data_IF_902247576087
#
_entry.id   IF_902247576087
#
_cell.length_a   1.000
_cell.length_b   1.000
_cell.length_c   1.000
_cell.angle_alpha   90.00
_cell.angle_beta   90.00
_cell.angle_gamma   90.00
#
_symmetry.space_group_name_H-M   'P 1'
#
loop_
_entity.id
_entity.type
_entity.pdbx_description
1 polymer ?
#
# COMPACT_ATOMS: atom_id res chain seq x y z
N UNK A 1 -23.10 -15.40 5.73
CA UNK A 1 -23.66 -15.71 6.75
C UNK A 1 -25.01 -15.70 6.18
N UNK A 2 -26.01 -16.53 6.79
CA UNK A 2 -27.21 -16.74 6.82
C UNK A 2 -27.70 -16.89 8.30
N UNK A 3 -28.70 -16.21 8.78
CA UNK A 3 -28.83 -16.16 10.23
C UNK A 3 -30.26 -16.14 10.05
N UNK A 4 -30.54 -17.28 10.59
CA UNK A 4 -32.49 -17.36 11.08
C UNK A 4 -32.82 -17.98 12.82
N UNK A 5 -33.81 -17.29 12.85
CA UNK A 5 -34.68 -17.26 14.34
C UNK A 5 -35.42 -18.66 13.78
N UNK A 6 -35.51 -20.12 15.04
CA UNK A 6 -36.12 -20.71 15.28
C UNK A 6 -36.97 -21.48 15.86
N UNK A 7 -37.71 -22.21 16.28
CA UNK A 7 -38.20 -22.04 18.09
C UNK A 7 -37.75 -23.56 18.40
N UNK A 8 -37.37 -23.40 19.95
CA UNK A 8 -36.43 -24.22 20.46
C UNK A 8 -37.28 -25.22 21.06
N UNK A 9 -36.79 -26.20 20.99
CA UNK A 9 -37.04 -28.00 21.70
C UNK A 9 -38.60 -27.45 22.93
N UNK A 10 -38.01 -26.48 23.82
CA UNK A 10 -38.93 -26.30 25.10
C UNK A 10 -39.23 -24.99 25.04
N UNK A 11 -40.59 -24.46 25.55
CA UNK A 11 -41.39 -23.04 25.22
C UNK A 11 -40.73 -21.95 25.75
N UNK A 12 -40.44 -20.68 25.16
CA UNK A 12 -39.69 -19.93 24.99
C UNK A 12 -38.53 -19.85 24.64
N UNK A 13 -38.18 -21.22 24.06
CA UNK A 13 -36.59 -21.16 23.69
C UNK A 13 -36.68 -20.94 22.22
N UNK A 14 -35.85 -20.05 22.02
CA UNK A 14 -35.09 -19.44 20.41
C UNK A 14 -33.84 -20.17 20.29
N UNK A 15 -33.70 -20.79 18.88
CA UNK A 15 -32.34 -21.39 18.72
C UNK A 15 -31.67 -20.41 17.06
N UNK A 16 -30.67 -19.59 17.38
CA UNK A 16 -30.00 -19.19 16.28
C UNK A 16 -29.14 -20.33 15.38
N UNK A 17 -29.96 -19.88 14.53
CA UNK A 17 -28.70 -20.96 13.21
C UNK A 17 -28.09 -20.01 12.23
N UNK A 18 -27.16 -20.21 12.18
CA UNK A 18 -25.82 -19.76 11.56
C UNK A 18 -25.39 -20.43 10.75
N UNK A 19 -25.93 -20.07 9.17
CA UNK A 19 -25.38 -20.65 8.36
C UNK A 19 -24.05 -20.03 7.43
N UNK A 20 -23.06 -20.85 7.39
CA UNK A 20 -21.92 -20.37 6.77
C UNK A 20 -21.62 -20.83 5.44
N UNK A 21 -21.45 -20.23 4.26
CA UNK A 21 -20.54 -20.65 2.87
C UNK A 21 -19.23 -20.34 3.30
N UNK A 22 -18.79 -21.70 3.26
CA UNK A 22 -17.16 -21.89 2.67
C UNK A 22 -16.78 -21.30 1.76
N UNK A 23 -16.24 -20.18 1.40
CA UNK A 23 -15.47 -20.16 -0.25
C UNK A 23 -14.10 -20.42 0.13
N UNK A 24 -13.63 -21.79 -0.19
CA UNK A 24 -12.09 -22.43 -0.48
C UNK A 24 -10.97 -21.89 -1.12
N UNK A 25 -11.43 -20.74 -2.05
CA UNK A 25 -11.06 -20.01 -3.16
C UNK A 25 -11.17 -18.80 -2.92
N UNK A 26 -10.48 -17.53 -3.01
CA UNK A 26 -10.83 -16.30 -2.94
C UNK A 26 -9.50 -15.72 -3.76
N UNK A 27 -9.35 -14.63 -4.64
CA UNK A 27 -8.68 -14.06 -5.31
C UNK A 27 -8.69 -13.24 -6.12
N UNK A 28 -7.66 -12.34 -6.32
CA UNK A 28 -8.29 -10.85 -7.56
C UNK A 28 -7.47 -10.58 -8.02
N UNK A 29 -7.65 -9.89 -9.31
CA UNK A 29 -6.78 -9.31 -10.39
C UNK A 29 -6.58 -7.85 -10.09
N UNK A 30 -5.18 -7.08 -9.70
CA UNK A 30 -5.35 -5.67 -9.91
C UNK A 30 -4.57 -5.17 -11.40
N UNK A 31 -4.76 -4.17 -11.94
CA UNK A 31 -4.13 -3.26 -12.63
C UNK A 31 -3.92 -2.04 -12.52
N UNK A 32 -2.86 -1.14 -12.05
CA UNK A 32 -2.64 0.65 -12.51
C UNK A 32 -1.64 0.77 -13.26
N UNK A 33 -1.39 2.26 -13.37
CA UNK A 33 -0.30 3.44 -14.00
C UNK A 33 0.35 4.20 -13.24
N UNK A 34 0.29 3.71 -12.37
CA UNK A 34 0.83 4.61 -10.69
C UNK A 34 2.45 4.79 -10.52
N UNK A 35 3.16 3.63 -11.36
CA UNK A 35 4.34 3.94 -11.14
C UNK A 35 5.05 4.83 -11.80
N UNK A 36 6.54 5.07 -11.95
CA UNK A 36 7.16 5.76 -12.46
C UNK A 36 7.48 5.41 -13.62
N UNK A 37 8.09 6.32 -14.46
CA UNK A 37 8.15 6.51 -16.29
C UNK A 37 9.21 5.33 -16.15
N UNK A 38 10.51 5.43 -15.62
CA UNK A 38 11.51 4.57 -15.46
C UNK A 38 11.17 3.38 -15.06
N UNK A 39 10.40 2.90 -14.37
CA UNK A 39 9.56 1.53 -14.39
C UNK A 39 8.38 1.11 -15.27
N UNK A 40 7.99 2.11 -15.92
CA UNK A 40 7.02 1.40 -17.10
C UNK A 40 5.75 1.89 -16.94
N UNK A 41 5.18 2.69 -15.89
CA UNK A 41 4.30 3.36 -15.04
C UNK A 41 3.07 2.26 -14.75
N UNK A 42 2.87 1.09 -15.49
CA UNK A 42 2.31 0.10 -15.41
C UNK A 42 2.44 -1.11 -14.85
N UNK A 43 1.31 -1.34 -13.59
CA UNK A 43 1.65 -2.91 -12.96
C UNK A 43 0.31 -3.67 -12.79
N UNK A 44 0.32 -4.77 -12.95
CA UNK A 44 -0.13 -5.98 -12.80
C UNK A 44 0.22 -6.81 -11.50
N UNK A 45 -1.00 -7.06 -10.53
CA UNK A 45 -1.30 -7.79 -9.25
C UNK A 45 -1.52 -8.88 -9.92
N UNK A 46 -1.46 -10.20 -9.14
CA UNK A 46 -2.44 -11.60 -8.72
C UNK A 46 -2.00 -11.85 -7.56
N UNK A 47 -3.66 -11.93 -7.02
CA UNK A 47 -3.17 -12.34 -5.53
C UNK A 47 -4.00 -13.67 -5.69
N UNK A 48 -3.92 -14.55 -4.95
CA UNK A 48 -4.84 -15.76 -4.83
C UNK A 48 -4.79 -16.24 -3.14
N UNK A 49 -5.94 -16.62 -2.65
CA UNK A 49 -6.68 -17.01 -0.94
C UNK A 49 -6.96 -18.36 -0.73
N UNK A 50 -6.03 -19.00 -0.46
CA UNK A 50 -7.00 -20.67 0.02
C UNK A 50 -7.51 -20.43 1.23
N UNK A 51 -8.59 -20.42 1.37
CA UNK A 51 -9.33 -20.73 3.09
C UNK A 51 -9.10 -21.45 3.66
N UNK A 52 -8.95 -21.68 5.13
CA UNK A 52 -9.33 -23.17 5.62
C UNK A 52 -9.14 -24.61 4.83
N UNK A 53 -8.30 -24.72 4.46
CA UNK A 53 -7.55 -25.88 3.31
C UNK A 53 -7.24 -27.04 4.45
N UNK A 54 -7.29 -26.62 5.77
CA UNK A 54 -7.06 -28.16 7.10
C UNK A 54 -8.41 -28.09 7.96
N UNK A 55 -9.44 -26.64 7.43
CA UNK A 55 -10.79 -26.90 8.55
C UNK A 55 -10.51 -25.96 9.71
N UNK A 56 -9.26 -25.46 10.45
CA UNK A 56 -9.16 -25.08 11.17
C UNK A 56 -9.23 -23.27 11.25
N UNK A 57 -9.51 -22.30 9.82
CA UNK A 57 -9.15 -21.10 9.92
C UNK A 57 -8.71 -20.15 9.43
N UNK A 58 -7.64 -21.22 9.00
CA UNK A 58 -5.97 -20.53 8.63
C UNK A 58 -6.44 -19.80 7.03
N UNK A 59 -5.76 -19.66 7.03
CA UNK A 59 -5.26 -19.29 5.41
C UNK A 59 -4.42 -19.16 4.65
N UNK A 60 -3.74 -19.51 3.63
CA UNK A 60 -2.44 -19.15 2.97
C UNK A 60 -2.81 -18.19 1.30
N UNK A 61 -2.51 -17.19 1.49
CA UNK A 61 -2.68 -16.12 0.55
C UNK A 61 -1.10 -16.35 0.20
N UNK A 62 -1.42 -16.13 -1.48
CA UNK A 62 0.02 -16.00 -2.62
C UNK A 62 -0.10 -14.90 -3.67
N UNK A 63 0.99 -14.24 -3.64
CA UNK A 63 0.35 -12.96 -4.92
C UNK A 63 1.90 -13.04 -5.85
N UNK A 64 1.18 -12.72 -7.09
CA UNK A 64 2.67 -12.43 -7.71
C UNK A 64 2.36 -10.83 -8.99
N UNK A 65 3.79 -10.11 -8.42
CA UNK A 65 3.21 -8.96 -9.59
C UNK A 65 4.42 -8.45 -10.67
N UNK A 66 4.15 -8.19 -11.78
CA UNK A 66 5.08 -8.02 -12.68
C UNK A 66 4.25 -6.82 -13.57
N UNK A 67 5.46 -6.04 -14.35
CA UNK A 67 5.04 -4.95 -15.51
C UNK A 67 4.05 -5.87 -16.61
N UNK A 68 3.02 -5.66 -17.00
CA UNK A 68 2.75 -6.44 -18.19
C UNK A 68 2.90 -5.55 -19.35
N UNK A 69 3.71 -6.41 -20.61
CA UNK A 69 3.76 -6.17 -21.66
C UNK A 69 2.58 -5.76 -22.45
N UNK A 70 1.66 -4.83 -22.93
CA UNK A 70 1.14 -4.81 -24.09
C UNK A 70 1.50 -3.55 -24.53
N UNK A 71 1.44 -4.34 -25.98
CA UNK A 71 2.05 -4.27 -27.67
C UNK A 71 0.85 -3.21 -27.58
N UNK A 72 1.54 -1.75 -28.33
CA UNK A 72 1.42 -0.63 -28.70
C UNK A 72 1.14 0.36 -27.80
N UNK A 73 1.17 0.12 -26.50
CA UNK A 73 1.49 1.51 -25.14
C UNK A 73 2.44 1.55 -25.63
N UNK A 74 3.16 2.69 -25.69
CA UNK A 74 4.42 3.47 -25.81
C UNK A 74 5.06 3.07 -24.01
N UNK A 75 5.59 2.42 -23.38
CA UNK A 75 6.71 2.03 -22.66
C UNK A 75 7.72 2.49 -22.83
N UNK A 76 8.96 3.02 -22.28
CA UNK A 76 10.15 2.82 -22.23
C UNK A 76 10.71 1.14 -22.67
N UNK A 77 11.29 0.95 -23.67
CA UNK A 77 12.18 -0.45 -23.90
C UNK A 77 12.00 -1.55 -23.34
N UNK A 78 12.17 -3.04 -23.57
CA UNK A 78 12.02 -4.48 -23.29
C UNK A 78 12.94 -4.30 -22.36
N UNK A 79 13.78 -3.36 -21.62
CA UNK A 79 14.70 -3.50 -20.02
C UNK A 79 14.38 -3.17 -19.15
N UNK A 80 12.64 -2.28 -18.96
CA UNK A 80 12.11 -2.15 -17.74
C UNK A 80 11.67 -3.52 -17.02
N UNK A 81 11.92 -3.47 -16.19
CA UNK A 81 11.65 -4.93 -15.07
C UNK A 81 11.12 -4.44 -13.86
N UNK A 82 10.14 -4.75 -13.90
CA UNK A 82 9.05 -4.66 -11.74
C UNK A 82 8.62 -6.37 -12.33
N UNK A 83 9.19 -7.26 -11.22
CA UNK A 83 8.41 -8.51 -11.03
C UNK A 83 8.94 -8.66 -9.01
N UNK A 84 7.79 -9.45 -8.93
CA UNK A 84 7.79 -10.27 -7.65
C UNK A 84 6.73 -11.09 -6.91
N UNK A 85 6.80 -11.43 -6.10
CA UNK A 85 6.02 -12.22 -5.16
C UNK A 85 6.14 -12.77 -4.26
N UNK A 86 5.36 -13.55 -3.63
CA UNK A 86 5.58 -13.87 -2.21
C UNK A 86 3.92 -14.79 -1.50
N UNK A 87 4.46 -15.43 0.01
CA UNK A 87 3.20 -16.14 0.29
C UNK A 87 3.18 -15.32 1.62
N UNK A 88 1.61 -15.84 2.28
CA UNK A 88 1.58 -15.50 3.36
C UNK A 88 0.83 -16.15 4.30
N UNK A 89 1.11 -16.73 5.22
CA UNK A 89 0.09 -17.82 6.38
C UNK A 89 -0.81 -17.10 7.07
N UNK A 90 -1.60 -17.40 7.84
CA UNK A 90 -2.49 -16.94 8.50
C UNK A 90 -3.15 -17.96 9.74
N UNK A 91 -2.73 -18.21 10.80
CA UNK A 91 -3.66 -19.21 11.66
C UNK A 91 -4.23 -18.57 12.77
N UNK A 92 -5.52 -18.97 13.40
CA UNK A 92 -6.24 -18.50 14.50
C UNK A 92 -5.41 -19.47 15.55
N UNK A 93 -4.85 -18.76 16.85
CA UNK A 93 -4.74 -19.08 17.91
C UNK A 93 -5.75 -18.87 19.55
N UNK A 94 -6.37 -20.31 19.14
CA UNK A 94 -7.82 -20.59 20.00
C UNK A 94 -8.75 -19.83 19.53
N UNK A 95 -9.78 -19.53 20.55
CA UNK A 95 -11.52 -19.00 20.28
C UNK A 95 -11.16 -17.70 20.72
N UNK A 96 -10.31 -16.85 21.11
CA UNK A 96 -10.40 -15.49 21.37
C UNK A 96 -10.02 -14.55 20.15
N UNK A 97 -10.17 -15.36 19.02
CA UNK A 97 -9.68 -14.29 17.43
C UNK A 97 -8.07 -13.83 17.44
N UNK A 98 -7.42 -14.35 18.73
CA UNK A 98 -5.75 -14.23 18.61
C UNK A 98 -5.63 -14.78 16.82
N UNK A 99 -4.62 -14.37 15.76
CA UNK A 99 -3.74 -14.43 15.03
C UNK A 99 -2.74 -14.42 14.84
N UNK A 100 -2.06 -16.06 14.67
CA UNK A 100 -0.72 -15.50 14.31
C UNK A 100 -0.67 -15.55 12.51
N UNK A 101 0.39 -14.49 12.06
CA UNK A 101 0.75 -14.46 10.76
C UNK A 101 2.58 -14.99 10.38
N UNK A 102 2.68 -15.24 9.23
CA UNK A 102 4.49 -15.62 8.58
C UNK A 102 3.78 -15.21 7.15
N UNK A 103 4.89 -14.29 6.49
CA UNK A 103 4.76 -14.06 5.41
C UNK A 103 6.25 -14.22 4.74
N UNK A 104 6.55 -14.23 3.75
CA UNK A 104 7.68 -13.89 3.11
C UNK A 104 7.73 -13.56 1.37
N UNK A 105 8.43 -12.71 1.31
CA UNK A 105 8.35 -11.80 -0.32
C UNK A 105 9.66 -11.79 -0.81
N UNK A 106 9.83 -11.63 -2.27
CA UNK A 106 10.97 -11.56 -2.87
C UNK A 106 10.18 -10.44 -4.76
N UNK A 107 11.55 -9.36 -4.40
CA UNK A 107 10.62 -8.14 -5.74
C UNK A 107 12.19 -7.95 -6.12
N UNK A 108 12.23 -7.69 -7.55
CA UNK A 108 13.44 -6.98 -8.41
C UNK A 108 12.56 -6.14 -9.17
N UNK A 109 13.29 -4.80 -8.91
CA UNK A 109 13.36 -3.72 -9.82
C UNK A 109 14.46 -3.23 -11.08
N UNK A 110 14.31 -3.02 -11.90
CA UNK A 110 15.30 -2.56 -12.94
C UNK A 110 14.51 -1.63 -13.46
N UNK A 111 14.98 -0.31 -13.34
CA UNK A 111 14.47 0.88 -14.28
C UNK A 111 15.10 0.97 -15.22
N UNK A 112 14.17 1.33 -16.48
CA UNK A 112 15.01 1.97 -17.77
C UNK A 112 14.45 3.41 -18.00
N UNK A 113 14.40 3.78 -19.09
CA UNK A 113 14.30 5.08 -19.74
C UNK A 113 15.61 5.89 -19.83
N UNK A 114 15.58 7.06 -19.09
CA UNK A 114 16.72 7.73 -18.94
C UNK A 114 18.02 7.36 -18.66
N UNK A 115 17.27 6.29 -17.31
CA UNK A 115 18.37 5.70 -16.52
C UNK A 115 19.02 4.40 -16.93
N UNK A 116 18.65 3.89 -18.18
CA UNK A 116 18.58 2.51 -18.42
C UNK A 116 20.03 2.33 -18.27
N UNK A 117 21.50 2.87 -19.15
CA UNK A 117 22.61 2.98 -19.25
C UNK A 117 23.20 2.78 -18.05
N UNK A 118 22.35 3.19 -16.77
CA UNK A 118 23.12 2.97 -15.17
C UNK A 118 22.99 1.66 -15.39
N UNK A 119 22.43 0.58 -15.83
CA UNK A 119 22.51 -0.78 -15.65
C UNK A 119 21.39 -1.14 -13.92
N UNK A 120 21.05 -0.24 -13.27
CA UNK A 120 20.54 -0.37 -11.60
C UNK A 120 19.76 -1.23 -11.98
N UNK A 121 19.74 -2.26 -10.75
CA UNK A 121 19.02 -3.47 -10.26
C UNK A 121 18.91 -3.47 -8.80
N UNK A 122 17.60 -3.27 -8.92
CA UNK A 122 17.50 -3.77 -6.72
C UNK A 122 16.82 -5.01 -6.71
N UNK A 123 17.27 -6.02 -5.87
CA UNK A 123 16.87 -6.69 -5.12
C UNK A 123 15.98 -7.06 -3.81
N UNK A 124 14.76 -7.04 -3.25
CA UNK A 124 14.46 -6.98 -2.07
C UNK A 124 13.76 -7.98 -1.63
N UNK A 125 14.23 -8.78 -0.36
CA UNK A 125 13.79 -9.96 0.42
C UNK A 125 13.39 -9.39 1.50
N UNK A 126 11.65 -10.08 1.74
CA UNK A 126 11.18 -9.41 3.09
C UNK A 126 10.56 -10.39 3.70
N UNK A 127 10.97 -10.63 5.43
CA UNK A 127 10.33 -11.60 5.58
C UNK A 127 9.33 -10.74 7.15
N UNK A 128 8.08 -11.35 7.59
CA UNK A 128 7.47 -11.28 9.31
C UNK A 128 6.88 -12.37 9.49
N UNK A 129 6.92 -12.07 10.84
CA UNK A 129 6.19 -12.75 11.87
C UNK A 129 4.90 -12.15 12.73
N UNK A 130 4.15 -12.10 12.84
CA UNK A 130 3.14 -11.39 13.75
C UNK A 130 1.98 -11.56 14.19
N UNK A 131 1.64 -11.52 15.37
CA UNK A 131 0.00 -11.43 15.77
C UNK A 131 -0.75 -10.67 15.90
N UNK A 132 -1.91 -10.38 15.55
CA UNK A 132 -3.09 -9.54 15.78
C UNK A 132 -4.38 -10.01 16.89
N UNK A 133 -4.57 -9.27 16.94
CA UNK A 133 -5.71 -9.59 18.37
C UNK A 133 -7.16 -8.35 18.55
N UNK A 134 -8.02 -8.69 18.21
CA UNK A 134 -9.27 -8.03 18.59
C UNK A 134 -9.67 -7.47 20.05
N UNK A 135 -9.03 -6.34 20.58
CA UNK A 135 -9.27 -5.57 21.38
C UNK A 135 -10.77 -5.90 21.74
N UNK A 136 -11.22 -5.62 20.67
CA UNK A 136 -13.16 -5.54 20.79
C UNK A 136 -13.85 -5.79 19.36
N UNK A 137 -14.79 -6.21 19.11
CA UNK A 137 -15.47 -6.15 18.40
C UNK A 137 -17.05 -6.27 18.60
N UNK A 138 -17.22 -4.94 17.98
CA UNK A 138 -18.61 -4.75 17.92
C UNK A 138 -19.54 -4.89 16.00
N UNK A 139 -20.79 -5.10 16.22
CA UNK A 139 -21.26 -4.75 15.19
C UNK A 139 -21.02 -3.78 14.52
N UNK A 140 -20.60 -2.57 15.02
CA UNK A 140 -20.33 -1.13 14.31
C UNK A 140 -19.10 -0.39 14.31
N UNK A 141 -18.20 -1.15 15.10
CA UNK A 141 -17.00 -0.87 15.40
C UNK A 141 -16.01 -2.31 15.96
N UNK A 142 -14.68 -1.91 14.94
CA UNK A 142 -13.34 -2.89 15.50
C UNK A 142 -12.23 -2.46 15.81
N UNK A 143 -11.71 -2.72 16.96
CA UNK A 143 -10.33 -2.48 17.56
C UNK A 143 -9.31 -3.25 17.26
N UNK A 144 -8.33 -3.25 16.91
CA UNK A 144 -7.62 -4.27 16.50
C UNK A 144 -6.07 -4.36 17.10
N UNK A 145 -4.96 -4.99 17.55
CA UNK A 145 -3.56 -4.68 18.09
C UNK A 145 -3.23 -5.67 16.96
N UNK A 146 -1.79 -4.99 17.10
CA UNK A 146 -0.88 -5.83 16.13
C UNK A 146 0.39 -5.77 16.47
N UNK A 147 1.20 -6.89 16.92
CA UNK A 147 2.21 -6.94 17.15
C UNK A 147 2.92 -7.14 16.02
N UNK A 148 4.40 -7.37 15.41
CA UNK A 148 5.26 -7.71 14.23
C UNK A 148 6.65 -7.33 14.06
N UNK A 149 7.36 -8.56 13.91
CA UNK A 149 8.76 -8.43 13.59
C UNK A 149 9.02 -8.27 11.98
N UNK A 150 9.27 -7.74 11.59
CA UNK A 150 9.82 -7.70 10.17
C UNK A 150 11.45 -7.38 10.00
N UNK A 151 11.70 -8.60 8.46
CA UNK A 151 13.39 -8.22 8.31
C UNK A 151 13.13 -8.33 6.95
N UNK A 152 13.91 -7.08 6.18
CA UNK A 152 14.33 -6.54 5.11
C UNK A 152 16.01 -6.65 4.87
N UNK A 153 16.27 -7.06 3.27
CA UNK A 153 17.25 -7.26 2.96
C UNK A 153 17.20 -7.09 1.35
N UNK A 154 18.20 -5.67 0.97
CA UNK A 154 17.93 -4.94 -0.10
C UNK A 154 19.49 -4.92 -0.51
N UNK A 155 19.63 -5.25 -2.01
CA UNK A 155 20.58 -4.98 -2.43
C UNK A 155 20.53 -4.22 -3.71
N UNK A 156 21.18 -3.08 -4.12
CA UNK A 156 21.32 -2.09 -5.51
C UNK A 156 22.38 -2.70 -6.07
N UNK A 157 22.51 -2.99 -7.09
CA UNK A 157 23.65 -3.15 -8.36
C UNK A 157 23.10 -2.13 -9.49
N UNK A 158 24.93 -1.97 -9.92
CA UNK A 158 24.84 -1.24 -11.20
C UNK A 158 25.58 -2.37 -12.00
N UNK A 159 25.53 -2.23 -13.69
CA UNK A 159 26.36 -2.92 -14.53
C UNK A 159 26.56 -1.83 -15.53
N UNK A 160 26.67 -0.83 -15.10
CA UNK A 160 27.00 0.38 -16.55
C UNK A 160 28.34 0.38 -16.79
N UNK A 161 29.33 -0.31 -16.19
CA UNK A 161 30.68 -1.06 -16.76
C UNK A 161 30.83 -2.38 -17.48
N UNK A 162 29.63 -3.01 -17.52
CA UNK A 162 29.59 -4.32 -17.86
C UNK A 162 29.72 -5.25 -16.72
N UNK A 163 30.02 -5.06 -15.60
CA UNK A 163 30.41 -6.06 -14.33
C UNK A 163 29.49 -5.42 -13.19
N UNK A 164 28.50 -6.08 -12.84
CA UNK A 164 27.61 -6.00 -11.58
C UNK A 164 28.56 -5.67 -10.25
N UNK A 165 28.16 -4.59 -9.77
CA UNK A 165 28.89 -4.23 -8.70
C UNK A 165 27.35 -3.47 -8.05
N UNK A 166 28.02 -3.46 -6.33
CA UNK A 166 26.65 -3.39 -5.21
C UNK A 166 27.20 -2.32 -5.17
N UNK A 167 25.81 -1.29 -5.21
CA UNK A 167 25.85 0.08 -4.79
C UNK A 167 25.45 0.60 -3.59
N UNK A 168 24.60 -0.31 -2.64
CA UNK A 168 24.19 -0.39 -1.43
C UNK A 168 23.70 -1.51 -1.14
N UNK A 169 23.70 -1.86 0.33
CA UNK A 169 22.90 -3.10 0.86
C UNK A 169 22.19 -2.46 2.00
N UNK A 170 20.89 -2.63 2.21
CA UNK A 170 20.07 -2.19 3.65
C UNK A 170 20.08 -3.83 3.57
N UNK A 171 20.21 -4.14 4.91
CA UNK A 171 19.53 -5.43 6.43
C UNK A 171 18.85 -4.52 7.51
N UNK A 172 18.16 -4.97 7.58
CA UNK A 172 17.41 -4.40 8.89
C UNK A 172 16.21 -5.52 9.27
N UNK A 173 16.07 -5.39 10.53
CA UNK A 173 15.18 -6.14 11.18
C UNK A 173 14.00 -5.30 12.44
N UNK A 174 12.94 -5.22 12.19
CA UNK A 174 12.53 -4.12 13.00
C UNK A 174 11.09 -4.75 13.60
N UNK A 175 11.10 -4.55 15.09
CA UNK A 175 9.57 -4.26 15.80
C UNK A 175 8.65 -3.76 15.68
N UNK A 176 7.23 -4.05 14.96
CA UNK A 176 6.38 -3.02 15.17
C UNK A 176 5.02 -3.28 15.89
N UNK A 177 4.15 -2.26 16.27
CA UNK A 177 3.61 -2.28 17.44
C UNK A 177 2.48 -1.29 16.63
N UNK A 178 1.26 -2.42 16.20
CA UNK A 178 -0.03 -1.25 15.79
C UNK A 178 -1.49 -1.45 16.21
N UNK A 179 -2.14 -0.52 16.03
CA UNK A 179 -3.36 0.34 16.56
C UNK A 179 -4.30 0.65 15.48
N UNK A 180 -5.37 -0.44 14.77
CA UNK A 180 -6.28 -0.09 13.85
C UNK A 180 -7.42 -0.05 14.70
N UNK A 181 -7.84 1.34 14.01
CA UNK A 181 -9.60 1.22 14.45
C UNK A 181 -10.75 1.25 12.90
N UNK A 182 -11.38 0.66 12.95
CA UNK A 182 -12.84 1.22 11.85
C UNK A 182 -14.15 0.73 12.75
N UNK A 183 -15.22 2.05 12.25
CA UNK A 183 -16.34 1.81 13.02
C UNK A 183 -16.77 2.95 11.80
N UNK A 184 -18.12 2.46 11.88
CA UNK A 184 -19.60 3.62 11.22
C UNK A 184 -20.57 4.11 11.93
N UNK A 185 -20.43 4.92 12.91
CA UNK A 185 -21.14 5.36 13.82
C UNK A 185 -22.28 6.37 13.49
N UNK A 186 -21.38 7.41 12.78
CA UNK A 186 -22.61 8.89 11.96
C UNK A 186 -21.53 8.95 10.94
N UNK A 187 -20.79 7.99 10.32
CA UNK A 187 -19.88 8.21 9.18
C UNK A 187 -18.86 7.15 9.36
N UNK A 188 -18.11 6.94 8.69
CA UNK A 188 -17.07 5.60 8.47
C UNK A 188 -15.51 6.44 9.09
N UNK A 189 -14.81 6.17 10.10
CA UNK A 189 -13.86 6.15 10.42
C UNK A 189 -12.71 5.00 10.54
N UNK A 190 -11.65 5.17 9.71
CA UNK A 190 -10.70 4.02 9.86
C UNK A 190 -9.24 4.81 10.26
N UNK A 191 -8.94 4.12 11.77
CA UNK A 191 -7.67 4.59 12.01
C UNK A 191 -6.34 3.74 12.17
N UNK A 192 -5.65 4.39 11.73
CA UNK A 192 -3.96 2.91 11.88
C UNK A 192 -3.61 3.49 12.30
N UNK A 193 -2.11 3.43 13.35
CA UNK A 193 -1.07 3.92 13.40
C UNK A 193 -0.11 2.83 14.41
N UNK A 194 1.07 2.77 14.05
CA UNK A 194 2.16 2.23 13.92
C UNK A 194 3.20 2.72 14.82
N UNK A 195 3.77 2.41 15.75
CA UNK A 195 5.36 2.37 16.26
C UNK A 195 6.14 1.18 15.55
N UNK A 196 7.11 1.63 15.21
CA UNK A 196 8.69 0.75 14.93
C UNK A 196 9.82 1.09 15.44
N UNK A 197 10.49 -0.03 15.76
CA UNK A 197 11.50 0.32 16.24
C UNK A 197 12.80 -0.73 14.91
N UNK A 198 13.64 -0.22 14.60
CA UNK A 198 15.00 -0.82 14.51
C UNK A 198 15.77 -1.68 15.38
N UNK A 199 16.09 -3.15 15.19
CA UNK A 199 16.66 -3.78 15.96
C UNK A 199 18.07 -4.28 16.04
N UNK A 200 19.01 -4.58 16.20
CA UNK A 200 20.35 -4.98 16.25
C UNK A 200 20.57 -6.43 15.65
N UNK A 201 19.33 -6.94 15.71
CA UNK A 201 18.74 -8.42 15.36
C UNK A 201 18.74 -8.58 13.63
N UNK A 202 20.32 -9.31 13.54
CA UNK A 202 20.56 -9.47 11.62
C UNK A 202 20.96 -7.79 11.13
N UNK A 203 20.64 -6.86 11.46
CA UNK A 203 20.70 -5.54 11.05
C UNK A 203 22.13 -4.92 10.50
N UNK A 204 22.23 -4.67 9.30
CA UNK A 204 23.58 -4.12 8.81
C UNK A 204 23.77 -2.97 9.82
N UNK A 205 25.12 -2.03 10.60
CA UNK A 205 24.98 -0.94 10.75
C UNK A 205 25.86 0.05 10.10
N UNK A 206 26.02 1.29 9.79
CA UNK A 206 27.41 2.27 9.63
C UNK A 206 28.44 1.84 9.67
N UNK A 207 28.69 1.91 10.45
CA UNK A 207 30.39 0.78 10.45
C UNK A 207 30.66 -0.19 9.56
N UNK A 208 29.80 -0.96 9.52
CA UNK A 208 29.90 -2.64 8.04
C UNK A 208 29.63 -2.02 6.98
N UNK A 209 28.96 -0.58 7.04
CA UNK A 209 29.42 0.12 5.83
C UNK A 209 30.61 1.00 4.60
N UNK A 210 31.46 0.96 5.93
CA UNK A 210 32.58 1.96 5.66
C UNK A 210 33.63 1.26 5.74
N UNK A 211 33.64 -0.67 5.65
CA UNK A 211 34.59 -1.47 5.41
C UNK A 211 34.09 -2.56 4.17
N UNK A 212 32.52 -2.02 3.91
CA UNK A 212 31.96 -2.82 2.70
C UNK A 212 30.98 -2.00 1.93
N UNK A 213 29.82 -2.52 1.09
CA UNK A 213 29.09 -2.12 0.62
C UNK A 213 28.25 -0.74 1.46
N UNK A 214 28.35 0.07 1.15
CA UNK A 214 27.09 1.62 1.56
C UNK A 214 26.21 1.36 2.00
N UNK A 215 25.40 1.59 2.99
CA UNK A 215 24.00 1.91 2.95
C UNK A 215 23.30 2.60 2.15
N UNK A 216 21.86 2.32 1.57
CA UNK A 216 21.30 3.29 0.44
C UNK A 216 20.97 4.53 0.89
N UNK A 217 21.37 5.04 2.44
CA UNK A 217 21.39 5.94 2.67
C UNK A 217 22.63 6.46 3.57
N UNK A 218 23.76 7.50 3.46
CA UNK A 218 24.98 7.67 4.39
C UNK A 218 24.34 8.04 5.74
N UNK A 219 23.42 8.60 5.90
CA UNK A 219 22.95 9.07 6.59
C UNK A 219 21.67 8.31 7.27
N UNK A 220 21.10 7.40 6.83
CA UNK A 220 20.52 6.03 7.09
C UNK A 220 20.66 5.41 8.87
N UNK A 221 20.18 4.96 9.26
CA UNK A 221 20.41 3.91 10.56
C UNK A 221 19.22 2.97 10.53
N UNK A 222 19.88 1.41 10.74
CA UNK A 222 19.00 0.30 11.15
C UNK A 222 18.32 0.54 12.68
N UNK A 223 19.08 1.55 13.31
CA UNK A 223 18.37 2.03 14.83
C UNK A 223 17.55 2.63 14.94
N UNK A 224 16.46 2.86 14.27
CA UNK A 224 15.24 4.50 14.54
C UNK A 224 14.22 3.68 15.11
N UNK A 225 13.55 5.19 15.43
CA UNK A 225 12.29 4.74 15.72
C UNK A 225 11.28 5.64 15.10
N UNK A 226 9.91 5.44 14.48
CA UNK A 226 9.42 6.01 14.34
C UNK A 226 7.72 5.78 14.16
N UNK A 227 6.82 6.94 14.39
CA UNK A 227 5.39 7.22 14.41
C UNK A 227 4.65 6.42 12.77
N UNK A 228 4.29 5.94 12.60
CA UNK A 228 3.22 6.37 11.46
C UNK A 228 1.88 6.29 11.87
N UNK A 229 1.18 7.05 10.96
CA UNK A 229 -0.64 7.25 10.93
C UNK A 229 -1.24 7.05 9.50
N UNK A 230 -2.08 6.80 9.97
CA UNK A 230 -3.10 7.21 8.75
C UNK A 230 -4.66 7.13 9.19
N UNK A 231 -5.45 7.83 8.53
CA UNK A 231 -6.89 7.81 8.86
C UNK A 231 -7.75 8.29 7.89
N UNK A 232 -8.95 8.08 7.63
CA UNK A 232 -9.97 8.79 6.79
C UNK A 232 -11.08 8.65 7.54
N UNK A 233 -12.26 9.62 7.12
CA UNK A 233 -13.34 9.90 7.54
C UNK A 233 -14.11 10.23 6.41
N UNK A 234 -15.26 9.48 6.52
CA UNK A 234 -16.42 9.48 5.24
C UNK A 234 -17.92 9.56 5.94
N UNK A 235 -18.36 10.56 5.46
CA UNK A 235 -19.64 10.53 5.82
C UNK A 235 -21.01 11.41 4.97
N UNK A 236 -21.62 11.33 4.75
CA UNK A 236 -22.62 11.86 3.66
C UNK A 236 -23.31 12.97 4.23
N UNK A 237 -23.13 14.46 3.55
CA UNK A 237 -23.88 15.47 3.94
C UNK A 237 -24.89 16.17 2.75
N UNK A 238 -25.49 16.80 2.90
CA UNK A 238 -26.29 17.67 2.29
C UNK A 238 -26.56 16.98 0.51
N UNK A 239 -27.82 16.37 0.46
CA UNK A 239 -28.26 15.67 -0.53
C UNK A 239 -27.60 14.57 -1.09
N UNK A 240 -26.99 13.65 -0.44
CA UNK A 240 -26.44 12.19 -1.12
C UNK A 240 -25.23 12.62 -1.44
N UNK A 241 -24.32 13.58 -1.52
CA UNK A 241 -22.99 13.95 -1.26
C UNK A 241 -22.00 13.20 -0.43
N UNK A 242 -21.22 11.65 -0.66
CA UNK A 242 -20.67 11.75 0.32
C UNK A 242 -19.20 12.60 0.37
N UNK A 243 -18.56 12.98 1.91
CA UNK A 243 -17.29 13.83 1.81
C UNK A 243 -16.40 12.49 2.71
N UNK A 244 -15.17 12.35 2.12
CA UNK A 244 -14.27 11.65 2.48
C UNK A 244 -12.92 12.24 2.53
N UNK A 245 -12.51 12.61 4.08
CA UNK A 245 -11.34 13.15 4.26
C UNK A 245 -10.14 12.12 4.82
N UNK A 246 -8.82 12.24 4.22
CA UNK A 246 -7.67 11.23 4.55
C UNK A 246 -6.81 12.44 5.18
N UNK A 247 -5.87 11.63 6.35
CA UNK A 247 -5.15 12.23 6.54
C UNK A 247 -4.19 11.20 6.93
N UNK A 248 -2.75 11.25 6.30
CA UNK A 248 -1.72 10.79 7.07
C UNK A 248 -0.27 10.91 7.20
N UNK A 249 0.85 10.30 8.04
CA UNK A 249 1.85 10.87 8.52
C UNK A 249 2.99 9.59 8.68
N UNK A 250 3.99 10.14 9.10
CA UNK A 250 5.65 9.63 9.36
C UNK A 250 6.27 10.34 10.33
N UNK A 251 6.43 9.84 11.84
CA UNK A 251 7.37 11.10 12.21
C UNK A 251 8.74 10.61 13.04
N UNK A 252 9.94 10.84 12.79
CA UNK A 252 10.94 10.19 13.32
C UNK A 252 11.94 11.17 13.32
N UNK A 253 12.76 11.21 14.41
CA UNK A 253 13.96 12.29 14.19
C UNK A 253 15.04 11.68 14.15
N UNK A 254 15.24 10.17 13.53
CA UNK A 254 16.12 9.92 12.79
C UNK A 254 16.16 9.29 11.72
N UNK A 255 17.34 9.27 10.64
CA UNK A 255 17.76 9.09 9.35
C UNK A 255 17.47 7.69 9.10
N UNK A 256 16.43 7.75 8.34
CA UNK A 256 15.79 6.14 7.81
C UNK A 256 16.79 6.05 6.69
N UNK A 257 16.40 4.46 6.22
CA UNK A 257 17.04 3.85 5.02
C UNK A 257 15.90 3.71 4.43
N UNK A 258 16.42 3.65 2.89
CA UNK A 258 15.32 4.14 1.54
C UNK A 258 13.86 3.46 2.01
N UNK A 259 14.14 1.74 2.72
CA UNK A 259 12.80 1.16 2.66
C UNK A 259 11.79 1.24 3.61
N UNK A 260 12.53 1.92 4.69
CA UNK A 260 11.65 2.85 5.87
C UNK A 260 11.42 4.40 5.70
N UNK A 261 11.53 4.82 4.64
CA UNK A 261 10.95 6.32 4.20
C UNK A 261 9.30 5.72 4.03
N UNK A 262 8.69 7.03 4.24
CA UNK A 262 7.46 7.37 3.40
C UNK A 262 6.92 8.07 2.01
N UNK A 263 6.68 8.34 1.65
CA UNK A 263 5.74 8.69 0.62
C UNK A 263 4.63 9.40 1.12
N UNK A 264 4.87 10.76 0.34
CA UNK A 264 2.99 11.43 -0.25
C UNK A 264 2.29 11.10 -1.04
N UNK A 265 3.07 10.58 -1.98
CA UNK A 265 2.61 10.07 -3.33
C UNK A 265 1.81 8.79 -3.39
N UNK A 266 0.86 8.98 -3.62
CA UNK A 266 -0.30 7.27 -4.37
C UNK A 266 -1.71 7.98 -4.42
N UNK A 267 -2.55 6.85 -4.29
CA UNK A 267 -4.00 7.33 -5.28
C UNK A 267 -4.92 7.73 -4.18
N UNK A 268 -4.70 7.47 -2.56
CA UNK A 268 -5.72 8.03 -2.04
C UNK A 268 -4.10 9.32 -0.97
N UNK A 269 -3.49 9.49 -1.88
CA UNK A 269 -2.49 10.63 -0.92
C UNK A 269 -2.50 11.63 -2.47
N UNK A 270 -1.61 12.18 -2.74
CA UNK A 270 -1.26 12.91 -3.73
C UNK A 270 -1.16 12.29 -5.06
N UNK A 271 -2.38 12.24 -5.83
CA UNK A 271 -2.09 10.93 -6.95
C UNK A 271 -1.34 11.63 -8.59
N UNK A 272 -1.64 13.30 -8.41
CA UNK A 272 -0.78 13.96 -9.75
C UNK A 272 0.67 13.64 -10.02
N UNK A 273 1.43 12.77 -9.58
CA UNK A 273 2.61 12.65 -8.93
C UNK A 273 2.77 10.85 -9.35
N UNK A 274 3.94 10.57 -10.14
CA UNK A 274 3.92 8.80 -10.35
C UNK A 274 4.55 8.52 -8.78
N UNK A 275 4.72 7.34 -8.35
CA UNK A 275 4.86 6.83 -7.04
C UNK A 275 6.65 6.93 -7.13
N UNK A 276 6.91 7.10 -5.70
CA UNK A 276 8.25 7.24 -5.34
C UNK A 276 8.44 8.69 -5.75
N UNK A 277 8.23 9.48 -6.43
CA UNK A 277 8.79 10.88 -6.63
C UNK A 277 8.54 12.18 -5.45
N UNK A 278 8.39 11.71 -4.45
CA UNK A 278 8.53 12.41 -3.25
C UNK A 278 8.57 11.30 -1.76
N UNK A 279 9.45 11.35 -1.32
CA UNK A 279 9.85 10.40 -0.18
C UNK A 279 10.76 10.99 0.97
N UNK A 280 10.53 10.83 2.18
CA UNK A 280 11.27 11.12 3.26
C UNK A 280 11.00 10.66 4.82
N UNK A 281 11.85 10.87 5.57
CA UNK A 281 11.80 10.27 6.76
C UNK A 281 10.83 10.79 7.68
N UNK A 282 10.19 12.43 7.71
CA UNK A 282 8.79 12.70 7.72
C UNK A 282 7.90 13.32 6.93
N UNK A 283 7.14 12.77 6.62
CA UNK A 283 5.79 13.34 6.19
C UNK A 283 4.77 13.60 6.70
N UNK A 284 3.41 14.23 6.33
CA UNK A 284 2.43 14.22 6.89
C UNK A 284 1.94 14.69 5.03
N UNK A 285 0.32 14.03 4.94
CA UNK A 285 -0.46 14.93 3.63
C UNK A 285 -1.84 14.42 3.64
N UNK A 286 -3.05 15.55 3.11
CA UNK A 286 -4.03 15.47 3.83
C UNK A 286 -4.82 15.46 2.43
N UNK A 287 -6.08 14.41 1.91
CA UNK A 287 -6.76 14.32 0.78
C UNK A 287 -8.32 14.58 1.05
N UNK A 288 -8.97 15.52 0.79
CA UNK A 288 -10.44 15.59 0.21
C UNK A 288 -11.11 15.39 -0.78
N UNK A 289 -11.98 14.27 -0.57
CA UNK A 289 -13.08 13.91 -1.69
C UNK A 289 -14.45 14.11 -1.69
N UNK A 290 -15.11 14.88 -2.58
CA UNK A 290 -16.34 14.87 -2.31
C UNK A 290 -16.92 14.02 -3.66
N UNK A 291 -17.96 13.62 -3.36
CA UNK A 291 -18.48 12.93 -4.40
C UNK A 291 -19.74 12.24 -4.42
N UNK A 292 -20.77 11.97 -5.55
CA UNK A 292 -22.15 11.62 -5.16
C UNK A 292 -22.10 10.11 -6.19
N UNK A 293 -22.81 9.07 -5.76
CA UNK A 293 -23.05 8.06 -6.00
C UNK A 293 -24.71 7.65 -6.89
N UNK A 294 -24.12 7.57 -7.97
CA UNK A 294 -25.18 7.08 -8.95
C UNK A 294 -25.57 5.44 -9.45
N UNK A 295 -26.54 5.06 -8.92
CA UNK A 295 -26.92 3.33 -9.21
C UNK A 295 -27.68 3.76 -10.79
N UNK A 296 -26.87 3.35 -11.49
CA UNK A 296 -27.68 3.10 -13.09
C UNK A 296 -27.96 1.98 -13.29
N UNK A 297 -27.54 0.57 -12.58
CA UNK A 297 -28.50 -0.65 -12.81
C UNK A 297 -28.21 -0.90 -11.25
N UNK A 298 -28.72 -2.12 -11.20
CA UNK A 298 -29.40 -2.73 -9.84
C UNK A 298 -28.02 -2.97 -9.26
N UNK A 299 -27.17 -3.11 -10.10
CA UNK A 299 -25.66 -3.69 -9.18
C UNK A 299 -24.10 -3.30 -10.02
N UNK A 300 -24.66 -1.62 -10.15
CA UNK A 300 -23.79 -0.90 -11.31
C UNK A 300 -23.92 0.72 -10.58
N UNK A 301 -22.91 1.13 -9.43
CA UNK A 301 -22.52 2.36 -9.24
C UNK A 301 -21.48 3.14 -9.21
N UNK A 302 -21.88 4.42 -10.23
CA UNK A 302 -20.94 5.34 -10.94
C UNK A 302 -20.74 6.45 -9.70
N UNK A 303 -19.78 6.43 -9.26
CA UNK A 303 -19.26 7.78 -8.25
C UNK A 303 -18.24 8.77 -8.58
N UNK A 304 -18.95 9.38 -9.87
CA UNK A 304 -17.59 10.78 -10.11
C UNK A 304 -17.49 11.78 -8.59
N UNK A 305 -16.47 12.70 -8.64
CA UNK A 305 -15.91 12.67 -7.57
C UNK A 305 -14.75 14.56 -8.45
N UNK A 306 -14.34 15.13 -6.95
CA UNK A 306 -13.91 16.18 -7.28
C UNK A 306 -12.46 15.56 -6.12
N UNK A 307 -11.18 16.14 -6.27
CA UNK A 307 -10.57 15.44 -4.90
C UNK A 307 -9.66 17.31 -4.97
N UNK A 308 -8.62 17.50 -3.90
CA UNK A 308 -8.02 17.75 -3.40
C UNK A 308 -7.16 17.26 -2.50
N UNK A 309 -5.52 17.45 -2.55
CA UNK A 309 -4.42 16.79 -1.09
C UNK A 309 -3.50 17.95 -1.36
N UNK A 310 -2.73 17.87 -0.59
CA UNK A 310 -1.83 18.42 -0.04
C UNK A 310 -0.72 17.87 0.45
N UNK A 311 0.88 17.89 0.74
CA UNK A 311 1.58 17.15 1.64
C UNK A 311 2.63 17.45 1.54
N UNK A 312 3.75 17.43 2.27
CA UNK A 312 5.41 17.87 2.41
C UNK A 312 6.25 16.47 3.06
N UNK A 313 6.79 16.26 2.96
CA UNK A 313 7.97 15.44 2.78
C UNK A 313 9.41 15.98 3.66
N UNK A 314 9.87 15.63 4.64
CA UNK A 314 11.22 16.13 5.10
C UNK A 314 12.28 15.14 5.17
N UNK A 315 13.20 15.24 5.06
CA UNK A 315 14.93 14.69 4.62
C UNK A 315 15.36 14.87 6.56
N UNK A 316 15.91 13.97 7.11
CA UNK A 316 16.57 14.45 8.19
C UNK A 316 17.97 13.96 7.43
N UNK A 317 19.03 15.27 8.27
CA UNK A 317 20.66 15.08 7.50
C UNK A 317 20.64 14.53 6.46
N UNK A 318 20.20 15.67 5.33
CA UNK A 318 20.56 15.47 4.04
C UNK A 318 21.60 15.82 4.11
N UNK A 319 21.90 14.78 2.68
CA UNK A 319 23.46 14.87 1.86
C UNK A 319 23.04 15.79 1.04
N UNK A 320 24.16 16.70 0.41
CA UNK A 320 24.40 17.32 -0.79
C UNK A 320 23.05 17.35 -1.95
N UNK A 321 23.16 16.10 -1.85
CA UNK A 321 22.41 15.68 -3.26
C UNK A 321 21.27 16.03 -3.09
N UNK A 322 20.66 15.37 -1.88
CA UNK A 322 18.82 15.47 -0.75
C UNK A 322 18.40 16.85 -0.68
N UNK A 323 17.39 16.73 -0.99
CA UNK A 323 16.55 18.11 -0.86
C UNK A 323 16.23 17.74 0.93
N UNK A 324 15.75 18.83 1.83
CA UNK A 324 15.49 18.79 2.87
C UNK A 324 14.06 18.89 3.24
N UNK A 325 13.52 19.54 2.24
CA UNK A 325 12.10 19.51 2.36
C UNK A 325 11.68 19.53 0.96
N UNK A 326 10.33 18.93 0.62
CA UNK A 326 9.84 18.83 -0.84
C UNK A 326 8.26 18.97 -0.72
N UNK A 327 7.84 19.85 -1.13
CA UNK A 327 6.08 19.41 -0.62
C UNK A 327 5.29 19.69 -2.20
N UNK A 328 3.93 19.00 -2.17
CA UNK A 328 3.37 18.77 -3.70
C UNK A 328 2.01 19.17 -2.92
N UNK A 329 1.01 19.87 -3.99
CA UNK A 329 -0.37 20.02 -4.15
C UNK A 329 -0.92 19.49 -5.20
N UNK A 330 -1.91 19.34 -5.24
CA UNK A 330 -2.71 18.13 -6.04
C UNK A 330 -4.60 18.45 -6.84
N UNK A 331 -4.67 18.52 -7.24
CA UNK A 331 -6.55 19.01 -7.33
C UNK A 331 -6.67 17.90 -8.65
N UNK A 332 -7.48 17.03 -8.59
CA UNK A 332 -8.33 17.04 -9.68
C UNK A 332 -9.97 16.58 -9.76
N UNK A 333 -10.35 15.79 -10.78
CA UNK A 333 -11.45 14.67 -11.16
C UNK A 333 -11.37 13.21 -11.34
N UNK A 334 -12.42 12.74 -10.97
CA UNK A 334 -12.61 10.90 -11.42
C UNK A 334 -13.77 10.71 -11.08
N UNK A 335 -13.94 9.20 -11.58
CA UNK A 335 -14.99 8.34 -11.47
C UNK A 335 -14.42 7.08 -11.20
N UNK A 336 -15.07 6.53 -9.63
CA UNK A 336 -15.28 5.65 -9.34
C UNK A 336 -16.48 4.53 -9.74
N UNK A 337 -16.19 3.09 -10.61
CA UNK A 337 -16.97 2.20 -10.83
C UNK A 337 -17.10 1.05 -10.34
N UNK A 338 -18.13 0.72 -9.50
CA UNK A 338 -18.17 -0.30 -8.66
C UNK A 338 -19.26 -1.42 -9.13
N UNK A 339 -19.03 -2.39 -8.88
CA UNK A 339 -19.76 -3.97 -8.63
C UNK A 339 -20.68 -3.69 -10.29
N UNK A 340 -20.04 -5.21 -11.41
CA UNK A 340 -20.52 -5.42 -12.07
C UNK A 340 -21.11 -6.73 -11.98
N UNK A 341 -21.54 -7.11 -10.80
CA UNK A 341 -22.12 -8.88 -10.90
C UNK A 341 -23.05 -9.82 -11.61
N UNK A 342 -23.67 -8.58 -12.82
CA UNK A 342 -24.89 -9.62 -13.18
C UNK A 342 -24.00 -9.19 -14.59
N UNK A 343 -23.42 -8.83 -15.20
CA UNK A 343 -23.37 -8.95 -16.05
C UNK A 343 -21.96 -9.97 -16.44
N UNK A 344 -21.07 -10.77 -15.90
CA UNK A 344 -20.41 -11.53 -15.93
C UNK A 344 -20.68 -12.78 -15.17
N UNK A 345 -20.61 -14.06 -16.08
CA UNK A 345 -21.24 -14.99 -15.35
C UNK A 345 -20.30 -16.02 -14.39
N UNK A 346 -19.71 -14.62 -13.24
CA UNK A 346 -18.95 -15.15 -12.76
C UNK A 346 -19.45 -13.96 -11.06
N UNK A 347 -19.69 -14.83 -9.83
CA UNK A 347 -19.47 -13.74 -8.98
C UNK A 347 -18.13 -12.94 -8.56
N UNK A 348 -18.35 -12.14 -9.40
CA UNK A 348 -16.90 -11.03 -9.53
C UNK A 348 -17.27 -9.60 -9.06
N UNK A 349 -16.53 -8.90 -8.05
CA UNK A 349 -16.32 -7.15 -8.28
C UNK A 349 -15.34 -6.91 -8.87
N UNK A 350 -15.99 -6.27 -9.82
CA UNK A 350 -15.01 -5.10 -10.33
C UNK A 350 -15.31 -3.54 -10.09
N UNK A 351 -13.99 -2.90 -9.27
CA UNK A 351 -13.74 -1.97 -9.18
C UNK A 351 -12.94 -0.98 -10.24
N UNK A 352 -13.63 0.10 -10.89
CA UNK A 352 -12.52 0.45 -11.57
C UNK A 352 -12.49 2.50 -10.99
N UNK A 353 -10.91 2.62 -11.38
CA UNK A 353 -10.94 4.01 -11.10
C UNK A 353 -10.44 5.03 -12.20
N UNK A 354 -10.62 6.08 -12.80
CA UNK A 354 -10.11 6.68 -13.17
C UNK A 354 -10.17 8.11 -12.60
N UNK A 355 -8.90 8.72 -13.09
CA UNK A 355 -8.74 9.89 -12.78
C UNK A 355 -7.95 10.95 -13.36
N UNK A 356 -8.51 11.95 -13.37
CA UNK A 356 -7.52 13.27 -14.25
C UNK A 356 -6.95 14.30 -12.94
N UNK A 357 -5.35 14.37 -12.81
CA UNK A 357 -5.26 15.02 -11.75
C UNK A 357 -3.73 15.75 -12.30
N UNK A 358 -4.23 17.43 -11.99
CA UNK A 358 -3.27 18.22 -11.98
C UNK A 358 -2.29 18.76 -10.88
N UNK A 359 -1.01 18.53 -11.12
CA UNK A 359 0.20 19.14 -9.89
C UNK A 359 -0.02 20.53 -9.75
N UNK A 360 -0.43 21.35 -8.59
CA UNK A 360 0.21 22.87 -8.62
C UNK A 360 1.11 23.04 -7.96
N UNK A 361 2.17 23.42 -8.52
CA UNK A 361 3.61 23.85 -8.17
C UNK A 361 3.94 24.20 -6.77
N UNK A 362 4.38 23.95 -6.58
CA UNK A 362 5.26 24.82 -4.98
C UNK A 362 6.39 24.86 -5.29
N UNK A 363 7.07 26.61 -5.24
CA UNK A 363 8.40 27.07 -6.07
C UNK A 363 9.97 25.78 -5.55
N UNK A 364 9.50 25.12 -4.77
CA UNK A 364 10.95 24.15 -4.35
C UNK A 364 10.75 22.64 -5.00
N UNK A 365 9.64 22.45 -5.93
CA UNK A 365 9.87 21.44 -6.44
C UNK A 365 10.51 21.44 -8.28
N UNK A 366 10.77 22.85 -8.75
CA UNK A 366 11.83 23.22 -9.43
C UNK A 366 13.01 23.25 -9.73
N UNK A 367 13.51 22.14 -8.40
CA UNK A 367 14.95 22.19 -8.28
C UNK A 367 15.05 20.73 -8.52
N UNK A 368 14.41 20.10 -8.77
CA UNK A 368 14.49 18.87 -8.83
C UNK A 368 14.05 18.69 -10.37
N UNK A 369 14.90 19.49 -11.08
CA UNK A 369 14.37 19.98 -13.07
C UNK A 369 14.71 18.53 -13.45
N UNK A 370 15.18 17.75 -13.23
CA UNK A 370 15.81 16.69 -14.23
C UNK A 370 14.76 15.30 -14.11
N UNK A 371 13.60 15.97 -12.69
CA UNK A 371 12.46 14.90 -12.97
C UNK A 371 11.61 15.53 -13.33
N UNK A 372 10.85 14.97 -15.02
CA UNK A 372 9.86 15.80 -15.69
C UNK A 372 8.47 15.45 -15.28
N UNK A 373 8.53 16.37 -14.27
CA UNK A 373 7.03 16.35 -13.53
C UNK A 373 6.17 16.75 -14.55
N UNK A 374 5.27 15.57 -15.04
CA UNK A 374 4.36 15.72 -15.94
C UNK A 374 3.19 16.74 -14.91
N UNK A 375 2.86 18.02 -15.60
CA UNK A 375 1.72 18.92 -14.58
C UNK A 375 0.46 18.05 -14.45
N UNK A 376 0.69 16.96 -15.16
CA UNK A 376 -0.85 16.47 -15.41
C UNK A 376 -0.70 15.14 -15.56
N UNK A 377 -1.79 14.02 -14.70
CA UNK A 377 -1.63 12.86 -14.79
C UNK A 377 -3.15 11.99 -14.83
N UNK A 378 -2.66 11.09 -15.46
CA UNK A 378 -4.23 10.31 -16.35
C UNK A 378 -3.87 9.35 -15.38
N UNK A 379 -4.71 8.83 -14.11
CA UNK A 379 -4.45 7.60 -13.11
C UNK A 379 -5.69 6.59 -13.30
N UNK A 380 -5.24 5.58 -14.01
CA UNK A 380 -6.36 4.35 -14.31
C UNK A 380 -5.70 3.12 -13.06
N UNK A 381 -6.94 2.74 -12.55
CA UNK A 381 -6.77 1.44 -11.79
C UNK A 381 -8.21 0.83 -11.85
N UNK A 382 -7.44 -1.22 -11.83
CA UNK A 382 -8.77 -2.11 -12.06
C UNK A 382 -8.41 -3.03 -10.77
N UNK A 383 -9.31 -2.99 -10.11
CA UNK A 383 -9.59 -4.60 -9.70
C UNK A 383 -10.59 -5.13 -9.83
N UNK A 384 -10.16 -6.80 -9.98
CA UNK A 384 -11.48 -7.70 -10.14
C UNK A 384 -11.34 -8.89 -8.99
N UNK A 385 -12.12 -9.14 -8.08
CA UNK A 385 -12.13 -10.20 -7.07
C UNK A 385 -13.26 -11.23 -7.66
N UNK A 386 -12.75 -12.46 -7.04
CA UNK A 386 -13.31 -13.49 -7.46
C UNK A 386 -13.20 -14.49 -6.07
#
# INVERSE_FOLDING_TARGET
LNTAFTAGSSEGATILVVEAKHKLLSGGVQFNNTQSEELGRQLGILQTTINSPIGFGESLTMFGLARPTIKGMKGTGNDVSIRGGGLSFSYPLGDNGLKASLSYSESMTRPGGDIASLGIESNMKSGSLGLTYPLRLRADSTWSLRGTINWIDEIQQTNASGIDTDISHDRLTSLRLGLTYFGCPRGCIYFDTELSRGLDIASRSASEATTGTPLSRTSGTSHYHHLRLNSSYSFYALMDYLIKIGFGGQYTNDGLLNSEQSTIIGMDKISALTSGAISGDKIWYIRGELSRNFSIFKNLTISPYLYSAMGVAYTNKPTAAESKENAAKSAGLGVNINNFNDYFYFDKNITAKVEYSKTIATDKIEILSDVRLNKHHLMLFLNMSF
#
